data_IF_399648248479
#
_entry.id   IF_399648248479
#
_cell.length_a   1.000
_cell.length_b   1.000
_cell.length_c   1.000
_cell.angle_alpha   90.00
_cell.angle_beta   90.00
_cell.angle_gamma   90.00
#
_symmetry.space_group_name_H-M   'P 1'
#
loop_
_entity.id
_entity.type
_entity.pdbx_description
1 polymer ?
#
# COMPACT_ATOMS: atom_id res chain seq x y z
N UNK A 1 -5.03 28.83 4.68
CA UNK A 1 -4.02 27.82 4.73
C UNK A 1 -2.67 28.03 5.10
N UNK A 2 -1.97 28.31 5.37
CA UNK A 2 -0.53 28.30 5.99
C UNK A 2 0.53 26.76 5.22
N UNK A 3 0.92 27.85 4.47
CA UNK A 3 1.80 26.79 3.29
C UNK A 3 2.99 26.33 4.67
N UNK A 4 2.65 24.99 5.21
CA UNK A 4 4.05 24.37 5.81
C UNK A 4 4.82 24.16 5.05
N UNK A 5 5.94 24.70 5.33
CA UNK A 5 7.05 24.22 3.99
C UNK A 5 8.30 23.56 5.04
N UNK A 6 8.21 22.14 4.97
CA UNK A 6 9.08 21.22 5.68
C UNK A 6 10.54 21.03 5.10
N UNK A 7 11.43 20.77 5.36
CA UNK A 7 12.74 20.08 5.33
C UNK A 7 12.97 18.63 4.89
N UNK A 8 13.92 18.74 4.23
CA UNK A 8 14.09 16.93 3.62
C UNK A 8 13.58 16.80 4.79
N UNK A 9 14.52 16.69 5.92
CA UNK A 9 14.53 15.71 7.08
C UNK A 9 13.06 15.61 8.15
N UNK A 10 12.23 16.66 7.89
CA UNK A 10 10.98 16.85 8.29
C UNK A 10 10.02 16.12 7.49
N UNK A 11 10.10 16.00 6.47
CA UNK A 11 9.36 15.42 5.27
C UNK A 11 9.67 14.17 5.39
N UNK A 12 10.92 13.24 5.42
CA UNK A 12 11.28 11.95 5.61
C UNK A 12 10.57 11.50 6.49
N UNK A 13 10.60 12.22 7.78
CA UNK A 13 10.20 12.15 9.45
C UNK A 13 8.91 11.53 9.65
N UNK A 14 8.02 12.74 8.71
CA UNK A 14 6.46 12.63 8.51
C UNK A 14 5.96 11.61 7.69
N UNK A 15 6.72 10.97 6.39
CA UNK A 15 6.30 10.00 5.93
C UNK A 15 6.67 8.48 6.27
N UNK A 16 7.37 8.51 7.33
CA UNK A 16 8.54 7.25 7.85
C UNK A 16 9.27 6.60 7.38
N UNK A 17 9.86 7.38 6.60
CA UNK A 17 11.35 7.11 5.31
C UNK A 17 12.41 7.30 5.62
N UNK A 18 13.57 7.02 5.41
CA UNK A 18 14.92 7.78 5.92
C UNK A 18 14.95 9.03 4.46
N UNK A 19 15.53 9.64 5.16
CA UNK A 19 16.33 10.47 4.22
C UNK A 19 16.63 10.55 2.56
N UNK A 20 17.48 9.56 2.98
CA UNK A 20 17.74 9.04 1.59
C UNK A 20 17.21 8.40 0.50
N UNK A 21 15.88 7.72 1.28
CA UNK A 21 15.00 7.10 0.51
C UNK A 21 13.98 8.42 -0.19
N UNK A 22 13.28 9.31 0.62
CA UNK A 22 13.28 10.61 -0.05
C UNK A 22 14.24 11.40 -1.01
N UNK A 23 15.42 11.47 -1.05
CA UNK A 23 16.32 12.05 -2.08
C UNK A 23 16.43 10.69 -3.25
N UNK A 24 16.24 9.87 -3.18
CA UNK A 24 16.19 8.78 -4.07
C UNK A 24 14.37 8.80 -4.90
N UNK A 25 13.57 9.11 -4.20
CA UNK A 25 11.92 9.23 -4.35
C UNK A 25 12.13 10.52 -5.55
N UNK A 26 12.63 11.83 -4.99
CA UNK A 26 12.83 13.35 -5.53
C UNK A 26 13.20 12.75 -7.01
N UNK A 27 14.98 12.44 -6.98
CA UNK A 27 15.37 11.86 -8.37
C UNK A 27 14.38 10.92 -9.28
N UNK A 28 14.17 9.88 -8.67
CA UNK A 28 13.40 9.05 -9.59
C UNK A 28 11.65 10.00 -10.44
N UNK A 29 11.39 10.85 -9.16
CA UNK A 29 10.09 12.17 -9.85
C UNK A 29 10.92 13.19 -11.03
N UNK A 30 11.88 13.32 -10.94
CA UNK A 30 12.50 14.26 -11.63
C UNK A 30 12.93 13.49 -12.83
N UNK A 31 12.86 12.12 -13.08
CA UNK A 31 13.37 11.30 -14.33
C UNK A 31 11.66 10.83 -14.49
N UNK A 32 10.74 11.04 -14.08
CA UNK A 32 9.57 10.56 -14.58
C UNK A 32 9.19 9.03 -14.18
N UNK A 33 10.25 8.21 -13.37
CA UNK A 33 10.26 6.90 -13.33
C UNK A 33 9.62 6.74 -12.04
N UNK A 34 9.33 7.52 -10.64
CA UNK A 34 8.35 6.82 -9.79
C UNK A 34 7.24 6.74 -9.97
N UNK A 35 7.59 5.39 -8.80
CA UNK A 35 6.03 4.76 -8.41
C UNK A 35 5.52 5.00 -6.94
N UNK A 36 4.48 5.05 -6.77
CA UNK A 36 3.68 4.29 -5.10
C UNK A 36 3.10 3.83 -5.50
N UNK A 37 3.13 2.27 -4.89
CA UNK A 37 2.50 1.20 -5.27
C UNK A 37 1.71 1.08 -6.73
N UNK A 38 2.77 0.79 -7.28
CA UNK A 38 2.30 0.63 -8.72
C UNK A 38 1.84 1.55 -9.33
N UNK A 39 1.62 3.30 -9.42
CA UNK A 39 0.90 4.37 -9.94
C UNK A 39 2.15 5.41 -10.03
N UNK A 40 2.16 5.92 -11.34
CA UNK A 40 3.24 6.92 -11.41
C UNK A 40 2.64 8.12 -11.09
N UNK A 41 3.85 8.45 -10.26
CA UNK A 41 3.50 9.36 -8.91
C UNK A 41 4.27 10.60 -9.30
N UNK A 42 4.42 12.37 -9.55
CA UNK A 42 5.27 13.15 -8.88
C UNK A 42 5.05 13.54 -7.75
N UNK A 43 6.37 14.24 -7.06
CA UNK A 43 6.40 15.20 -5.74
C UNK A 43 6.63 16.45 -6.23
N UNK A 44 5.61 17.48 -5.87
CA UNK A 44 6.59 18.94 -6.13
C UNK A 44 7.34 19.25 -4.70
N UNK A 45 8.13 19.72 -5.59
CA UNK A 45 8.96 20.00 -3.85
C UNK A 45 9.50 21.71 -4.44
N UNK A 46 10.40 22.22 -3.44
CA UNK A 46 11.02 23.65 -3.71
C UNK A 46 12.41 23.70 -3.65
N UNK A 47 13.30 23.89 -4.57
CA UNK A 47 14.64 24.04 -4.23
C UNK A 47 15.33 25.45 -4.49
N UNK A 48 15.93 25.62 -2.68
CA UNK A 48 16.35 27.02 -2.45
C UNK A 48 17.86 27.08 -3.79
N UNK A 49 18.74 28.03 -2.97
CA UNK A 49 20.00 28.34 -2.87
C UNK A 49 20.19 28.86 -4.40
N UNK A 50 21.51 29.31 -4.04
CA UNK A 50 22.58 29.95 -5.37
C UNK A 50 22.75 28.43 -6.17
N UNK A 51 22.74 28.27 -7.26
CA UNK A 51 23.06 26.98 -8.39
C UNK A 51 22.57 25.61 -7.80
N UNK A 52 21.61 25.69 -7.19
CA UNK A 52 20.81 24.07 -7.01
C UNK A 52 21.12 23.51 -5.52
N UNK A 53 22.39 24.06 -4.75
CA UNK A 53 22.87 23.56 -3.90
C UNK A 53 21.93 24.01 -3.03
N UNK A 54 21.06 24.40 -2.64
CA UNK A 54 19.69 24.86 -1.68
C UNK A 54 18.94 23.60 -1.15
N UNK A 55 18.37 24.41 0.41
CA UNK A 55 17.80 22.98 0.78
C UNK A 55 16.37 22.94 0.06
N UNK A 56 16.10 21.52 -0.39
CA UNK A 56 14.82 21.10 -0.46
C UNK A 56 13.90 21.65 0.99
N UNK A 57 12.57 21.93 -0.04
CA UNK A 57 11.34 22.34 0.69
C UNK A 57 10.43 21.55 0.71
N UNK A 58 9.46 20.66 1.30
CA UNK A 58 7.93 20.14 0.21
C UNK A 58 6.98 20.79 1.22
N UNK A 59 6.09 20.97 0.89
CA UNK A 59 4.62 21.67 1.21
C UNK A 59 4.03 20.60 2.19
N UNK A 60 3.70 20.37 2.84
CA UNK A 60 2.90 19.94 4.02
C UNK A 60 1.33 18.67 3.17
N UNK A 61 1.04 19.70 2.73
CA UNK A 61 -0.27 19.04 2.04
C UNK A 61 0.26 17.99 0.71
N UNK A 62 1.29 18.43 0.03
CA UNK A 62 2.36 17.23 -0.74
C UNK A 62 2.44 16.42 0.06
N UNK A 63 2.74 16.26 1.13
CA UNK A 63 2.74 15.19 2.36
C UNK A 63 1.80 14.28 2.25
N UNK A 64 1.01 15.26 2.75
CA UNK A 64 -0.14 14.77 3.06
C UNK A 64 -0.66 13.64 2.14
N UNK A 65 -0.77 13.94 0.48
CA UNK A 65 -0.76 13.48 -0.40
C UNK A 65 -0.26 11.97 -1.02
N UNK A 66 1.23 11.92 -0.82
CA UNK A 66 2.25 10.74 -0.52
C UNK A 66 1.71 10.12 0.32
N UNK A 67 1.22 10.23 1.77
CA UNK A 67 0.74 9.65 3.00
C UNK A 67 -0.53 8.73 2.60
N UNK A 68 -1.22 9.75 2.03
CA UNK A 68 -2.46 8.77 1.42
C UNK A 68 -2.22 7.81 0.73
N UNK A 69 -1.34 7.85 -0.37
CA UNK A 69 -0.85 6.84 -1.93
C UNK A 69 0.00 5.59 -1.14
N UNK A 70 0.19 6.02 0.17
CA UNK A 70 1.39 5.33 0.92
C UNK A 70 0.68 4.40 1.67
N UNK A 71 -0.40 4.73 2.24
CA UNK A 71 -2.07 4.29 2.75
C UNK A 71 -1.76 2.64 2.28
N UNK A 72 -1.56 2.00 3.45
CA UNK A 72 -2.68 0.42 3.15
C UNK A 72 -4.29 0.29 4.03
N UNK A 73 -5.40 0.04 3.54
CA UNK A 73 -5.97 -0.35 4.07
C UNK A 73 -6.36 -2.02 4.24
N UNK A 74 -5.83 -2.94 5.16
CA UNK A 74 -5.83 -4.18 4.89
C UNK A 74 -6.90 -4.82 4.52
N UNK A 75 -7.00 -5.17 3.60
CA UNK A 75 -8.89 -6.12 3.42
C UNK A 75 -9.12 -6.87 4.59
N UNK A 76 -9.76 -7.03 5.66
CA UNK A 76 -10.24 -8.17 6.10
C UNK A 76 -10.67 -8.91 5.47
N UNK A 77 -9.69 -10.39 5.61
CA UNK A 77 -9.78 -11.66 5.00
C UNK A 77 -11.17 -12.05 5.18
N UNK A 78 -12.42 -12.64 3.99
CA UNK A 78 -13.36 -13.29 4.16
C UNK A 78 -12.88 -14.26 5.13
N UNK A 79 -13.79 -14.20 6.04
CA UNK A 79 -13.94 -15.31 6.81
C UNK A 79 -14.76 -16.58 6.15
N UNK A 80 -13.93 -17.50 6.05
CA UNK A 80 -14.05 -18.82 5.27
C UNK A 80 -15.83 -19.23 5.51
N UNK A 81 -16.56 -19.57 5.14
CA UNK A 81 -17.98 -20.24 5.89
C UNK A 81 -17.35 -21.37 5.59
N UNK A 82 -17.65 -22.16 7.07
CA UNK A 82 -17.17 -23.57 6.72
C UNK A 82 -18.38 -24.65 6.30
N UNK A 83 -17.55 -25.09 5.55
CA UNK A 83 -18.52 -25.67 4.83
C UNK A 83 -19.67 -26.56 5.35
N UNK A 84 -20.73 -26.24 5.13
CA UNK A 84 -21.65 -27.02 5.86
C UNK A 84 -21.57 -28.71 5.46
N UNK A 85 -21.64 -29.33 6.65
CA UNK A 85 -21.56 -30.73 6.51
C UNK A 85 -22.48 -31.46 5.67
N UNK A 86 -22.00 -32.26 4.63
CA UNK A 86 -23.00 -32.49 3.78
C UNK A 86 -23.44 -33.72 4.46
N UNK A 87 -24.71 -33.84 4.43
CA UNK A 87 -25.87 -34.31 5.48
C UNK A 87 -25.31 -35.78 4.66
N UNK A 88 -25.39 -36.97 5.63
CA UNK A 88 -24.99 -38.44 5.31
C UNK A 88 -25.81 -39.12 4.02
N UNK A 89 -25.10 -39.65 3.28
CA UNK A 89 -26.08 -40.07 2.57
C UNK A 89 -26.42 -41.84 3.37
N UNK A 90 -27.68 -42.02 3.18
CA UNK A 90 -28.27 -43.15 3.25
C UNK A 90 -28.26 -44.20 2.89
N UNK A 91 -26.99 -45.08 2.83
CA UNK A 91 -26.76 -46.13 2.26
C UNK A 91 -27.86 -46.82 2.05
N UNK A 92 -28.82 -47.05 1.28
CA UNK A 92 -29.84 -48.66 1.57
C UNK A 92 -28.80 -49.88 1.60
N UNK A 93 -28.64 -50.37 2.62
CA UNK A 93 -28.81 -51.62 3.07
C UNK A 93 -30.02 -52.92 2.99
N UNK A 94 -29.70 -53.62 1.59
CA UNK A 94 -31.06 -54.19 1.55
C UNK A 94 -30.35 -55.88 1.63
N UNK A 95 -30.42 -56.23 2.48
CA UNK A 95 -30.03 -57.91 2.85
C UNK A 95 -30.13 -58.82 1.70
N UNK A 96 -29.04 -59.49 1.09
CA UNK A 96 -28.97 -60.37 0.00
C UNK A 96 -29.68 -61.60 0.87
N UNK A 97 -31.03 -61.90 0.19
CA UNK A 97 -31.86 -63.28 0.24
C UNK A 97 -30.95 -64.37 -0.69
N UNK A 98 -30.85 -65.25 0.11
CA UNK A 98 -30.23 -66.54 -0.54
C UNK A 98 -31.12 -66.61 -1.32
N UNK A 99 -30.91 -67.48 -2.82
CA UNK A 99 -31.94 -67.97 -3.47
C UNK A 99 -31.90 -69.48 -3.07
N UNK A 100 -33.38 -70.11 -2.79
CA UNK A 100 -33.16 -71.34 -2.32
C UNK A 100 -32.24 -72.14 -2.58
N UNK A 101 -31.26 -72.82 -1.22
CA UNK A 101 -30.45 -73.92 -0.46
C UNK A 101 -30.58 -73.56 0.68
#
# INVERSE_FOLDING_TARGET
MSRELLSSQDAARRLGISTATLYDWLAQSDAGTFMIRGQPTTINYYQGGRKGQGRIKIDGQELDRLLELMFVSPKSQPIRRALRKQTSMQHITTKLGRPDD
#
